data_IF_678597131810
#
_entry.id   IF_678597131810
#
_cell.length_a   1.000
_cell.length_b   1.000
_cell.length_c   1.000
_cell.angle_alpha   90.00
_cell.angle_beta   90.00
_cell.angle_gamma   90.00
#
_symmetry.space_group_name_H-M   'P 1'
#
loop_
_entity.id
_entity.type
_entity.pdbx_description
1 polymer ?
#
# COMPACT_ATOMS: atom_id res chain seq x y z
N UNK A 1 6.51 -10.07 -3.81
CA UNK A 1 5.57 -10.79 -2.92
C UNK A 1 4.62 -10.34 -2.33
N UNK A 2 3.10 -10.11 -2.14
CA UNK A 2 2.11 -9.54 -1.22
C UNK A 2 2.70 -9.93 0.15
N UNK A 3 2.73 -9.16 0.98
CA UNK A 3 2.82 -9.32 2.33
C UNK A 3 1.37 -9.84 2.89
N UNK A 4 0.99 -11.57 3.13
CA UNK A 4 -0.29 -11.86 3.48
C UNK A 4 0.04 -12.05 4.95
N UNK A 5 -1.67 -11.35 5.14
CA UNK A 5 -1.81 -11.96 6.53
C UNK A 5 -2.55 -12.89 6.76
N UNK A 6 -3.00 -13.05 8.00
CA UNK A 6 -4.40 -13.92 8.72
C UNK A 6 -4.92 -13.24 9.35
N UNK A 7 -5.93 -12.86 8.86
CA UNK A 7 -6.95 -11.82 9.64
C UNK A 7 -7.92 -12.28 10.27
N UNK A 8 -8.41 -11.75 11.88
CA UNK A 8 -9.69 -12.51 11.81
C UNK A 8 -11.01 -11.47 11.80
N UNK A 9 -11.99 -11.39 11.30
CA UNK A 9 -13.04 -11.02 10.43
C UNK A 9 -14.36 -11.64 10.34
N UNK A 10 -15.26 -11.03 11.21
CA UNK A 10 -17.14 -11.96 10.94
C UNK A 10 -16.58 -12.93 11.41
N UNK A 11 -16.16 -13.32 12.76
CA UNK A 11 -16.22 -14.35 13.15
C UNK A 11 -14.82 -15.78 12.86
N UNK A 12 -14.87 -15.16 11.55
CA UNK A 12 -13.65 -16.11 10.99
C UNK A 12 -11.93 -15.54 10.38
N UNK A 13 -11.42 -16.41 10.05
CA UNK A 13 -10.04 -15.84 9.67
C UNK A 13 -10.17 -16.04 7.95
N UNK A 14 -9.16 -14.88 7.92
CA UNK A 14 -8.79 -14.23 6.56
C UNK A 14 -7.28 -14.06 5.83
N UNK A 15 -7.15 -14.47 4.66
CA UNK A 15 -6.30 -14.42 3.65
C UNK A 15 -6.45 -12.66 3.44
N UNK A 16 -5.69 -11.99 3.56
CA UNK A 16 -5.78 -10.59 3.14
C UNK A 16 -4.14 -9.96 3.06
N UNK A 17 -3.93 -8.82 2.24
CA UNK A 17 -2.56 -8.41 1.90
C UNK A 17 -2.59 -7.30 2.25
N UNK A 18 -1.58 -6.71 3.19
CA UNK A 18 -0.82 -5.80 3.26
C UNK A 18 0.00 -4.99 2.41
N UNK A 19 -0.36 -3.27 1.69
CA UNK A 19 0.24 -3.08 1.26
C UNK A 19 0.46 -1.94 1.62
N UNK A 20 1.82 -1.60 1.55
CA UNK A 20 2.70 -0.44 2.72
C UNK A 20 3.52 0.99 1.60
N UNK A 21 3.33 1.97 1.33
CA UNK A 21 3.63 2.51 0.76
C UNK A 21 5.50 3.28 1.36
N UNK A 22 6.26 2.81 1.20
CA UNK A 22 7.38 3.95 2.03
C UNK A 22 7.76 4.55 0.92
N UNK A 23 8.46 5.85 1.35
CA UNK A 23 9.07 7.06 0.59
C UNK A 23 10.67 7.49 1.54
N UNK A 24 10.91 8.40 0.76
CA UNK A 24 12.02 9.06 1.16
C UNK A 24 11.61 10.60 1.23
N UNK A 25 11.96 11.06 2.77
CA UNK A 25 11.87 12.60 3.02
C UNK A 25 12.92 13.41 2.49
N UNK A 26 12.39 14.77 2.01
CA UNK A 26 13.43 15.68 1.74
C UNK A 26 14.72 15.54 1.92
N UNK A 27 14.82 14.99 3.33
CA UNK A 27 16.06 15.15 4.62
C UNK A 27 16.94 13.68 3.98
N UNK A 28 16.56 12.72 3.23
CA UNK A 28 16.97 11.98 2.65
C UNK A 28 16.70 10.37 3.51
N UNK A 29 15.69 10.67 4.65
CA UNK A 29 15.09 9.55 5.78
C UNK A 29 14.08 8.61 5.18
N UNK A 30 14.27 7.55 5.58
CA UNK A 30 12.92 6.69 4.63
C UNK A 30 11.87 6.12 5.87
N UNK A 31 10.68 6.83 5.35
CA UNK A 31 9.44 6.55 6.32
C UNK A 31 8.15 5.78 5.61
N UNK A 32 7.06 5.40 6.11
CA UNK A 32 5.86 4.71 5.71
C UNK A 32 4.95 5.93 5.52
N UNK A 33 4.50 6.32 4.42
CA UNK A 33 3.66 7.08 4.05
C UNK A 33 2.32 6.95 4.37
N UNK A 34 1.68 5.37 4.07
CA UNK A 34 0.67 4.97 4.85
C UNK A 34 1.18 3.40 4.43
N UNK A 35 -0.10 2.92 4.84
CA UNK A 35 -0.86 1.79 4.26
C UNK A 35 -2.04 1.17 4.68
N UNK A 36 -2.46 -0.11 3.56
CA UNK A 36 -3.65 -0.48 3.17
C UNK A 36 -3.55 -2.02 3.96
N UNK A 37 -4.71 -2.60 4.24
CA UNK A 37 -5.39 -3.67 5.01
C UNK A 37 -5.92 -4.22 3.54
N UNK A 38 -5.82 -4.79 2.48
CA UNK A 38 -7.03 -5.29 1.54
C UNK A 38 -7.29 -6.56 1.71
N UNK A 39 -8.27 -7.26 1.11
CA UNK A 39 -8.71 -8.48 0.87
C UNK A 39 -7.53 -8.92 -0.15
N UNK A 40 -7.50 -8.72 -1.44
CA UNK A 40 -6.86 -8.70 -2.25
C UNK A 40 -5.78 -7.59 -2.69
N UNK A 41 -4.71 -8.06 -3.30
CA UNK A 41 -3.78 -7.30 -4.03
C UNK A 41 -4.40 -7.03 -5.73
N UNK A 42 -5.25 -5.73 -5.68
CA UNK A 42 -6.11 -5.16 -6.79
C UNK A 42 -5.34 -3.52 -7.23
N UNK A 43 -5.63 -3.49 -8.51
CA UNK A 43 -5.80 -2.13 -8.89
C UNK A 43 -6.39 -1.03 -8.33
N UNK A 44 -7.77 -1.79 -8.10
CA UNK A 44 -8.42 -0.76 -7.01
C UNK A 44 -8.04 -0.65 -5.31
N UNK A 45 -7.53 -1.61 -4.98
CA UNK A 45 -7.06 -1.68 -3.75
C UNK A 45 -5.75 -0.23 -3.71
N UNK A 46 -4.63 -0.34 -4.81
CA UNK A 46 -3.49 0.56 -4.98
C UNK A 46 -4.28 1.84 -5.14
N UNK A 47 -5.24 2.19 -6.02
CA UNK A 47 -5.51 3.06 -6.03
C UNK A 47 -6.64 3.74 -5.19
N UNK A 48 -7.01 3.05 -4.27
CA UNK A 48 -7.73 3.95 -2.53
C UNK A 48 -6.61 3.92 -1.68
N UNK A 49 -5.28 3.37 -1.86
CA UNK A 49 -4.36 3.93 -1.04
C UNK A 49 -3.87 5.23 -1.64
N UNK A 50 -3.50 5.22 -2.86
CA UNK A 50 -2.65 6.44 -3.84
C UNK A 50 -3.97 7.53 -3.15
N UNK A 51 -5.10 7.27 -3.38
CA UNK A 51 -5.99 8.26 -3.17
C UNK A 51 -6.00 9.27 -1.48
N UNK A 52 -5.77 8.34 -0.76
CA UNK A 52 -5.54 8.26 0.46
C UNK A 52 -4.24 9.19 0.74
N UNK A 53 -3.35 8.94 0.33
CA UNK A 53 -2.02 9.49 0.28
C UNK A 53 -1.71 10.86 0.07
N UNK A 54 -2.62 11.09 -1.43
CA UNK A 54 -2.76 12.75 -2.10
C UNK A 54 -3.74 13.43 -1.43
N UNK A 55 -4.97 12.72 -1.37
CA UNK A 55 -5.87 13.75 -0.60
C UNK A 55 -5.85 13.79 0.85
N UNK A 56 -5.32 13.17 1.82
CA UNK A 56 -5.70 13.10 3.39
C UNK A 56 -4.23 13.61 3.83
N UNK A 57 -3.42 12.63 2.79
CA UNK A 57 -1.80 12.77 3.46
C UNK A 57 -0.95 14.06 3.11
N UNK A 58 -1.68 14.50 1.85
CA UNK A 58 -0.91 15.85 1.18
C UNK A 58 0.20 15.28 0.60
N UNK A 59 0.56 13.80 0.22
CA UNK A 59 1.42 13.57 -0.49
C UNK A 59 1.47 14.37 -2.34
N UNK A 60 2.29 14.97 -2.40
CA UNK A 60 2.75 15.78 -3.59
C UNK A 60 4.16 15.62 -4.43
N UNK A 61 4.23 15.61 -5.75
CA UNK A 61 5.17 15.82 -6.33
C UNK A 61 6.28 14.94 -5.87
N UNK A 62 5.73 13.39 -6.10
CA UNK A 62 6.31 11.96 -6.51
C UNK A 62 7.27 11.73 -7.49
N UNK A 63 8.56 11.86 -7.60
CA UNK A 63 9.49 11.95 -9.30
C UNK A 63 9.67 10.58 -9.29
N UNK A 64 9.66 8.99 -8.59
CA UNK A 64 9.67 7.74 -8.92
C UNK A 64 8.91 7.42 -7.87
N UNK A 65 8.23 6.48 -8.80
CA UNK A 65 7.41 5.32 -7.97
C UNK A 65 7.63 4.13 -8.42
N UNK A 66 8.24 3.32 -7.65
CA UNK A 66 8.87 1.32 -7.96
C UNK A 66 7.55 0.60 -7.53
N UNK A 67 7.43 -0.50 -7.71
CA UNK A 67 6.65 -1.47 -6.87
C UNK A 67 7.62 -3.44 -7.24
N UNK A 68 7.26 -3.88 -6.77
CA UNK A 68 7.67 -5.26 -6.93
C UNK A 68 6.39 -5.38 -8.35
N UNK A 69 7.08 -5.91 -9.03
CA UNK A 69 6.59 -6.33 -10.26
C UNK A 69 5.22 -7.45 -10.39
N UNK A 70 3.88 -7.01 -9.63
CA UNK A 70 2.81 -7.89 -9.84
C UNK A 70 2.37 -7.61 -10.99
N UNK A 71 3.19 -8.31 -12.33
CA UNK A 71 2.42 -8.59 -13.73
C UNK A 71 2.71 -10.08 -13.62
N UNK A 72 1.71 -11.05 -13.92
CA UNK A 72 1.98 -11.84 -15.56
C UNK A 72 2.20 -11.22 -16.62
N UNK A 73 2.76 -11.27 -17.26
CA UNK A 73 2.61 -11.13 -18.95
C UNK A 73 1.42 -12.24 -19.28
#
# INVERSE_FOLDING_TARGET
>A
MPLQLKVRRQKAVWSTTAMIAVGISEDGQREILGFKIALRETGESWKELFEDLKARRGLRRVELATSDAHGRA
#
